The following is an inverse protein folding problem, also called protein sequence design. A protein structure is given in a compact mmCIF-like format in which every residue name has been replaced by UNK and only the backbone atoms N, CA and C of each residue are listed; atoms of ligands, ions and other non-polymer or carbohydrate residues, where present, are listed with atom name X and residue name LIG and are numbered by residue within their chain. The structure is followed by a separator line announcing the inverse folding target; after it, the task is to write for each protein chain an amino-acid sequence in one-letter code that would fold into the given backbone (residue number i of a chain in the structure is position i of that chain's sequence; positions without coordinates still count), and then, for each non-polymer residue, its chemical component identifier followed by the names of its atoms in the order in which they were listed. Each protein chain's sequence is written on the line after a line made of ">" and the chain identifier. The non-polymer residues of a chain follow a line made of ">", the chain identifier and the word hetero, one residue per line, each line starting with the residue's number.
data_IF_356460898989
#
_entry.id   IF_356460898989
#
_cell.length_a   1.000
_cell.length_b   1.000
_cell.length_c   1.000
_cell.angle_alpha   90.00
_cell.angle_beta   90.00
_cell.angle_gamma   90.00
#
_symmetry.space_group_name_H-M   'P 1'
#
loop_
_entity.id
_entity.type
_entity.pdbx_description
1 polymer ?
#
# COMPACT_ATOMS: atom_id res chain seq x y z
N UNK A 1 -4.70 15.55 -40.63
CA UNK A 1 -5.50 16.63 -41.67
C UNK A 1 -5.24 17.99 -40.76
N UNK A 2 -3.94 18.79 -41.15
CA UNK A 2 -3.58 20.02 -41.72
C UNK A 2 -4.58 21.27 -40.75
N UNK A 3 -4.06 21.86 -40.32
CA UNK A 3 -3.62 22.93 -40.68
C UNK A 3 -3.37 23.99 -39.10
N UNK A 4 -2.66 25.01 -38.95
CA UNK A 4 -1.21 25.69 -39.59
C UNK A 4 -0.15 25.94 -39.23
N UNK A 5 0.47 25.70 -39.93
CA UNK A 5 2.08 26.43 -40.25
C UNK A 5 2.46 27.65 -39.19
N UNK A 6 2.90 28.01 -38.66
CA UNK A 6 3.28 29.33 -37.51
C UNK A 6 4.74 29.54 -38.16
N UNK A 7 4.97 30.08 -39.07
CA UNK A 7 6.32 30.63 -39.63
C UNK A 7 7.38 30.79 -39.08
N UNK A 8 8.79 30.35 -39.20
CA UNK A 8 9.69 30.00 -39.27
C UNK A 8 10.07 31.88 -39.23
N UNK A 9 10.88 32.14 -37.89
CA UNK A 9 11.23 33.67 -38.03
C UNK A 9 12.35 33.45 -36.92
N UNK A 10 13.45 33.64 -37.92
CA UNK A 10 14.77 34.26 -37.26
C UNK A 10 16.07 33.64 -36.03
N UNK A 11 16.77 33.31 -36.66
CA UNK A 11 18.10 32.91 -36.33
C UNK A 11 18.63 33.98 -35.61
N UNK A 12 18.73 33.90 -34.19
CA UNK A 12 19.58 34.32 -33.09
C UNK A 12 20.56 33.68 -32.72
N UNK A 13 21.62 33.23 -33.29
CA UNK A 13 22.94 32.69 -32.80
C UNK A 13 23.31 33.78 -31.72
N UNK A 14 22.68 33.73 -30.39
CA UNK A 14 23.89 34.59 -29.57
C UNK A 14 24.05 33.89 -28.27
N UNK A 15 24.75 32.92 -28.05
CA UNK A 15 24.98 32.47 -26.78
C UNK A 15 24.18 32.57 -25.23
N UNK A 16 23.16 31.83 -25.26
CA UNK A 16 22.41 31.32 -23.83
C UNK A 16 22.37 29.60 -23.90
N UNK A 17 23.10 29.05 -23.50
CA UNK A 17 23.27 27.33 -23.13
C UNK A 17 21.28 27.41 -23.03
N UNK A 18 20.94 26.91 -23.77
CA UNK A 18 19.62 25.93 -23.87
C UNK A 18 19.58 25.08 -22.93
N UNK A 19 19.32 25.83 -21.81
CA UNK A 19 18.87 25.22 -20.06
C UNK A 19 17.72 24.49 -20.24
N UNK A 20 17.27 23.50 -21.05
CA UNK A 20 16.26 22.28 -21.21
C UNK A 20 16.10 22.13 -19.65
N UNK A 21 15.65 23.18 -18.86
CA UNK A 21 14.50 22.85 -17.40
C UNK A 21 13.28 22.80 -18.02
N UNK A 22 12.95 21.46 -18.15
CA UNK A 22 11.77 21.22 -17.60
C UNK A 22 11.67 19.71 -17.10
N UNK A 23 12.17 19.52 -16.32
CA UNK A 23 12.14 18.29 -15.51
C UNK A 23 10.81 18.67 -14.85
N UNK A 24 9.84 18.17 -15.57
CA UNK A 24 8.05 17.66 -15.06
C UNK A 24 9.17 16.51 -14.39
N UNK A 25 9.04 16.43 -13.35
CA UNK A 25 9.21 15.68 -11.86
C UNK A 25 8.03 15.54 -11.47
N UNK A 26 6.84 14.69 -12.03
CA UNK A 26 5.73 13.60 -11.66
C UNK A 26 5.90 13.30 -10.92
N UNK A 27 5.53 13.37 -9.62
CA UNK A 27 5.93 13.06 -8.11
C UNK A 27 4.95 11.73 -8.33
N UNK A 28 5.30 10.63 -8.71
CA UNK A 28 4.73 9.63 -7.98
C UNK A 28 4.42 9.20 -6.94
N UNK A 29 2.78 10.03 -6.73
CA UNK A 29 2.32 9.86 -5.75
C UNK A 29 1.97 8.15 -5.00
N UNK A 30 2.76 7.50 -4.48
CA UNK A 30 2.62 6.62 -3.99
C UNK A 30 1.57 5.75 -3.24
N UNK A 31 0.56 5.99 -3.92
CA UNK A 31 -1.01 5.30 -3.12
C UNK A 31 -0.31 4.08 -2.56
N UNK A 32 -0.22 3.83 -1.32
CA UNK A 32 -0.43 2.53 -0.14
C UNK A 32 -1.52 2.19 -0.36
N UNK A 33 -1.78 0.66 -0.25
CA UNK A 33 -3.27 0.07 -0.49
C UNK A 33 -3.42 0.13 1.35
N UNK A 34 -4.55 0.55 1.78
CA UNK A 34 -4.92 0.70 3.22
C UNK A 34 -5.10 -1.14 3.54
N UNK A 35 -5.50 -1.35 2.76
CA UNK A 35 -5.88 -3.24 3.12
C UNK A 35 -5.62 -3.44 2.10
N UNK A 36 -4.91 -5.23 2.47
CA UNK A 36 -4.01 -5.69 1.35
C UNK A 36 -4.71 -7.55 1.85
N UNK A 37 -5.81 -8.05 1.29
CA UNK A 37 -6.31 -9.43 1.28
C UNK A 37 -4.91 -10.38 1.22
N UNK A 38 -4.47 -11.27 1.30
CA UNK A 38 -3.91 -12.40 1.00
C UNK A 38 -4.71 -13.75 1.29
N UNK A 39 -5.12 -14.49 0.11
CA UNK A 39 -4.98 -16.25 -0.18
C UNK A 39 -3.47 -16.28 -0.40
N UNK A 40 -3.28 -17.21 0.24
CA UNK A 40 -1.90 -17.98 0.14
C UNK A 40 -1.67 -19.65 -0.16
N UNK A 41 -2.99 -19.48 -0.09
CA UNK A 41 -3.14 -21.12 -0.40
C UNK A 41 -4.24 -21.54 -1.54
N UNK A 42 -4.44 -20.52 -2.37
CA UNK A 42 -5.38 -20.63 -3.28
C UNK A 42 -6.59 -21.61 -3.75
N UNK A 43 -7.49 -21.34 -1.93
CA UNK A 43 -8.71 -21.94 -1.82
C UNK A 43 -9.64 -20.65 -2.15
N UNK A 44 -9.72 -19.78 -2.28
CA UNK A 44 -10.42 -19.02 -2.85
C UNK A 44 -11.30 -18.18 -1.20
N UNK A 45 -10.41 -18.60 0.11
CA UNK A 45 -10.65 -17.99 1.49
C UNK A 45 -9.39 -16.89 1.38
N UNK A 46 -9.75 -15.51 2.52
CA UNK A 46 -8.66 -15.02 2.74
C UNK A 46 -7.79 -15.36 4.21
N UNK A 47 -6.91 -16.03 3.83
CA UNK A 47 -5.68 -16.34 5.17
C UNK A 47 -5.41 -15.07 6.01
N UNK A 48 -4.65 -14.01 5.28
CA UNK A 48 -4.60 -12.70 5.90
C UNK A 48 -5.06 -11.70 5.35
N UNK A 49 -5.20 -10.57 6.55
CA UNK A 49 -5.57 -9.41 6.05
C UNK A 49 -4.59 -8.64 6.65
N UNK A 50 -3.85 -7.32 5.88
CA UNK A 50 -3.24 -6.53 6.12
C UNK A 50 -3.77 -5.02 6.21
N UNK A 51 -3.65 -4.55 6.94
CA UNK A 51 -4.29 -2.76 7.14
C UNK A 51 -2.97 -2.34 7.50
N UNK A 52 -2.90 -1.01 6.49
CA UNK A 52 -1.59 0.29 6.73
C UNK A 52 -2.68 1.72 6.58
N UNK A 53 -1.76 2.63 7.11
CA UNK A 53 -2.30 3.85 7.22
C UNK A 53 -1.96 4.47 6.23
N UNK A 54 -2.11 5.61 6.02
CA UNK A 54 -1.32 6.91 4.66
C UNK A 54 -0.61 6.80 4.43
N UNK A 55 0.61 6.74 4.95
CA UNK A 55 1.91 6.55 5.34
C UNK A 55 3.04 5.34 4.64
N UNK A 56 1.83 4.00 4.65
CA UNK A 56 1.71 2.61 4.33
C UNK A 56 2.45 1.75 5.49
N UNK A 57 2.33 2.61 6.54
CA UNK A 57 3.12 1.66 8.11
C UNK A 57 1.96 0.62 8.23
N UNK A 58 2.38 -0.63 8.29
CA UNK A 58 1.46 -1.72 9.00
C UNK A 58 0.40 -1.33 10.34
N UNK A 59 -0.54 -1.20 10.87
CA UNK A 59 -1.57 -0.74 12.19
C UNK A 59 -1.84 -2.30 12.48
N UNK A 60 -2.01 -3.04 11.84
CA UNK A 60 -3.00 -4.08 12.39
C UNK A 60 -2.73 -5.56 10.92
N UNK A 61 -2.72 -6.97 11.26
CA UNK A 61 -3.09 -7.77 10.70
C UNK A 61 -3.73 -9.00 11.08
N UNK A 62 -4.24 -9.68 10.47
CA UNK A 62 -6.15 -10.40 10.88
C UNK A 62 -5.36 -11.18 10.10
N UNK A 63 -5.63 -12.77 11.07
CA UNK A 63 -5.35 -13.94 9.92
C UNK A 63 -6.17 -15.07 10.38
N UNK A 64 -6.46 -16.00 9.39
CA UNK A 64 -6.89 -17.33 9.99
C UNK A 64 -5.88 -18.71 9.76
N UNK A 65 -5.51 -18.77 11.06
CA UNK A 65 -4.29 -19.85 11.28
C UNK A 65 -5.30 -21.39 11.05
N UNK A 66 -6.18 -21.32 10.96
CA UNK A 66 -7.80 -22.56 11.16
C UNK A 66 -7.75 -23.09 10.01
N UNK A 67 -7.49 -22.62 9.23
CA UNK A 67 -7.75 -22.58 7.60
C UNK A 67 -9.56 -22.61 6.90
N UNK A 68 -10.33 -22.20 8.40
CA UNK A 68 -11.89 -22.65 8.00
C UNK A 68 -12.46 -21.60 7.15
N UNK A 69 -11.90 -20.59 7.13
CA UNK A 69 -12.28 -19.43 6.66
C UNK A 69 -12.65 -18.20 7.59
N UNK A 70 -12.60 -18.47 9.00
CA UNK A 70 -12.73 -17.48 9.94
C UNK A 70 -11.41 -16.77 10.30
N UNK A 71 -11.25 -15.43 10.25
CA UNK A 71 -9.80 -15.19 11.14
C UNK A 71 -10.46 -15.51 12.51
N UNK A 72 -8.85 -15.23 12.92
CA UNK A 72 -8.86 -15.97 14.50
C UNK A 72 -7.52 -15.53 15.07
N UNK A 73 -7.03 -15.13 14.42
CA UNK A 73 -5.75 -13.99 15.20
C UNK A 73 -5.77 -12.86 14.51
N UNK A 74 -5.57 -11.47 15.57
CA UNK A 74 -5.58 -10.39 15.50
C UNK A 74 -4.37 -9.64 15.96
N UNK A 75 -3.31 -9.12 15.17
CA UNK A 75 -1.88 -8.92 15.52
C UNK A 75 -2.02 -7.04 15.36
N UNK A 76 -2.47 -6.04 16.57
CA UNK A 76 -2.05 -4.99 16.59
C UNK A 76 -0.39 -4.55 16.38
N UNK A 77 -0.02 -3.32 15.20
CA UNK A 77 1.84 -2.70 15.37
C UNK A 77 1.40 -1.09 15.53
N UNK A 78 2.36 -1.12 16.25
CA UNK A 78 2.37 0.55 16.85
C UNK A 78 4.01 1.27 16.28
N UNK A 79 4.26 1.95 15.60
CA UNK A 79 5.70 2.36 15.01
C UNK A 79 6.27 1.13 14.38
N UNK A 80 5.60 0.53 13.70
CA UNK A 80 6.23 -0.74 13.46
C UNK A 80 6.65 -2.04 13.95
N UNK A 81 5.93 -1.94 14.90
CA UNK A 81 6.05 -3.22 16.34
C UNK A 81 4.71 -3.30 16.46
N UNK A 82 5.17 -5.11 17.16
CA UNK A 82 3.78 -5.61 17.55
C UNK A 82 3.61 -5.21 18.93
N UNK A 83 2.18 -4.52 19.33
CA UNK A 83 2.15 -4.28 20.75
C UNK A 83 1.05 -5.03 21.43
N UNK A 84 0.17 -5.29 20.37
CA UNK A 84 -0.86 -6.50 21.34
C UNK A 84 -1.43 -7.45 19.94
N UNK A 85 -1.44 -8.57 20.61
CA UNK A 85 -1.66 -9.91 19.85
C UNK A 85 -3.08 -10.47 20.55
N UNK A 86 -4.23 -10.92 19.88
CA UNK A 86 -5.51 -11.47 20.40
C UNK A 86 -5.47 -12.96 19.67
N UNK A 87 -5.80 -13.65 20.13
CA UNK A 87 -6.67 -14.71 19.36
C UNK A 87 -7.25 -15.73 19.65
N UNK A 88 -8.08 -16.38 19.17
CA UNK A 88 -9.17 -16.49 19.36
C UNK A 88 -8.93 -18.18 18.67
N UNK A 89 -8.64 -19.60 19.86
CA UNK A 89 -8.43 -20.67 20.12
C UNK A 89 -9.45 -21.69 19.95
N UNK A 90 -10.79 -21.40 20.50
CA UNK A 90 -11.98 -21.84 19.70
C UNK A 90 -12.56 -21.88 18.70
N UNK A 91 -12.60 -21.04 18.12
CA UNK A 91 -13.37 -20.79 16.90
C UNK A 91 -14.74 -20.11 17.19
N UNK A 92 -15.14 -19.57 18.38
CA UNK A 92 -16.14 -18.76 18.75
C UNK A 92 -16.75 -17.46 18.47
N UNK A 93 -15.49 -17.19 17.70
CA UNK A 93 -15.19 -15.83 17.24
C UNK A 93 -15.49 -14.57 17.89
N UNK A 94 -14.44 -15.34 19.46
CA UNK A 94 -14.34 -14.00 20.19
C UNK A 94 -12.68 -14.43 20.62
N UNK A 95 -12.07 -13.69 20.80
CA UNK A 95 -10.37 -13.70 20.86
C UNK A 95 -10.31 -14.64 22.98
N UNK A 96 -9.72 -15.77 22.89
CA UNK A 96 -9.64 -16.19 24.41
C UNK A 96 -8.31 -15.70 25.08
N UNK A 97 -7.50 -15.92 24.15
CA UNK A 97 -5.98 -15.71 24.08
C UNK A 97 -5.90 -14.12 24.32
N UNK A 98 -5.09 -13.28 24.71
CA UNK A 98 -4.25 -11.60 24.76
C UNK A 98 -3.15 -11.97 25.19
N UNK A 99 -2.38 -11.11 24.30
CA UNK A 99 -0.80 -11.00 24.85
C UNK A 99 -0.62 -10.09 24.30
N UNK A 100 0.74 -8.96 25.34
CA UNK A 100 0.96 -7.59 25.25
C UNK A 100 2.32 -7.80 25.51
N UNK A 101 2.72 -7.18 24.47
CA UNK A 101 4.67 -7.45 24.08
C UNK A 101 5.21 -6.43 24.80
#
# INVERSE_FOLDING_TARGET
>A
MRIAVVLCAVLICFGFTFHCSAQDSAKEEKVFPQKVEVDSNYDGSIDRIEHYDENGQLVRIEADTTGDGAINEWITYTDGKPTESKRDSNGDGKPDVWMKY
#
